data_IF_838197558690
#
_entry.id   IF_838197558690
#
_cell.length_a   1.000
_cell.length_b   1.000
_cell.length_c   1.000
_cell.angle_alpha   90.00
_cell.angle_beta   90.00
_cell.angle_gamma   90.00
#
_symmetry.space_group_name_H-M   'P 1'
#
loop_
_entity.id
_entity.type
_entity.pdbx_description
1 polymer ?
#
# COMPACT_ATOMS: atom_id res chain seq x y z
N UNK A 1 8.77 5.20 25.73
CA UNK A 1 10.53 5.66 25.30
C UNK A 1 9.65 4.41 24.16
N UNK A 2 8.87 4.76 23.38
CA UNK A 2 8.04 4.05 22.35
C UNK A 2 8.94 3.79 21.07
N UNK A 3 8.89 2.74 20.88
CA UNK A 3 9.74 2.34 19.00
C UNK A 3 8.66 2.94 18.27
N UNK A 4 9.29 3.78 17.76
CA UNK A 4 9.09 3.99 16.17
C UNK A 4 9.12 2.88 15.86
N UNK A 5 7.79 2.07 15.58
CA UNK A 5 7.68 1.05 14.23
C UNK A 5 8.09 1.64 13.17
N UNK A 6 9.12 1.82 12.53
CA UNK A 6 9.78 1.98 11.30
C UNK A 6 9.18 0.63 10.53
N UNK A 7 7.47 0.77 9.72
CA UNK A 7 7.07 -0.27 9.14
C UNK A 7 8.49 -0.43 7.88
N UNK A 8 9.56 -1.40 8.21
CA UNK A 8 10.62 -1.99 7.82
C UNK A 8 10.67 -2.25 6.39
N UNK A 9 9.11 -2.13 5.89
CA UNK A 9 8.34 -2.59 4.80
C UNK A 9 9.32 -1.09 4.01
N UNK A 10 7.96 -0.10 4.51
CA UNK A 10 8.48 1.37 3.47
C UNK A 10 10.03 1.55 3.46
N UNK A 11 10.91 1.52 4.63
CA UNK A 11 12.16 1.62 4.41
C UNK A 11 13.22 1.39 3.46
N UNK A 12 12.66 0.18 2.85
CA UNK A 12 13.40 -0.51 2.07
C UNK A 12 13.24 -0.31 0.85
N UNK A 13 12.13 0.54 0.17
CA UNK A 13 11.47 0.73 -0.34
C UNK A 13 12.35 2.41 -1.24
N UNK A 14 12.99 2.60 -0.60
CA UNK A 14 13.65 3.35 -1.44
C UNK A 14 15.03 3.52 -2.60
N UNK A 15 14.45 2.62 -3.03
CA UNK A 15 14.79 2.34 -4.26
C UNK A 15 14.01 3.46 -5.48
N UNK A 16 15.17 3.71 -7.02
CA UNK A 16 14.12 4.06 -7.73
C UNK A 16 13.13 3.94 -8.61
N UNK A 17 12.33 2.49 -8.66
CA UNK A 17 10.88 2.28 -8.64
C UNK A 17 10.03 2.77 -7.61
N UNK A 18 10.51 2.95 -6.08
CA UNK A 18 9.62 3.25 -5.34
C UNK A 18 9.42 4.76 -5.41
N UNK A 19 10.45 5.54 -5.74
CA UNK A 19 10.32 7.36 -6.45
C UNK A 19 9.54 7.37 -7.12
N UNK A 20 9.50 6.39 -8.49
CA UNK A 20 8.93 6.51 -9.35
C UNK A 20 7.23 6.34 -9.07
N UNK A 21 7.15 5.77 -8.32
CA UNK A 21 5.54 4.90 -7.72
C UNK A 21 4.88 6.24 -7.08
N UNK A 22 5.94 6.56 -5.87
CA UNK A 22 5.51 7.62 -4.85
C UNK A 22 5.21 8.90 -5.79
N UNK A 23 5.96 9.33 -6.63
CA UNK A 23 5.38 10.58 -7.77
C UNK A 23 4.27 10.55 -8.48
N UNK A 24 4.84 8.87 -9.15
CA UNK A 24 3.00 8.73 -9.48
C UNK A 24 1.38 9.23 -8.62
N UNK A 25 1.58 8.13 -7.72
CA UNK A 25 0.70 8.36 -6.97
C UNK A 25 0.39 9.97 -6.44
N UNK A 26 1.16 10.61 -5.78
CA UNK A 26 0.96 12.16 -5.72
C UNK A 26 0.37 12.66 -7.20
N UNK A 27 1.12 12.43 -7.90
CA UNK A 27 0.88 12.99 -9.32
C UNK A 27 -1.15 12.92 -9.72
N UNK A 28 -1.64 11.37 -9.12
CA UNK A 28 -2.78 11.53 -9.63
C UNK A 28 -3.57 12.58 -8.27
N UNK A 29 -2.92 12.79 -7.63
CA UNK A 29 -3.27 14.12 -6.21
C UNK A 29 -3.22 15.20 -6.94
N UNK A 30 -2.70 15.48 -7.73
CA UNK A 30 -2.39 16.78 -8.49
C UNK A 30 -1.29 17.45 -7.33
N UNK A 31 -0.42 16.26 -6.34
CA UNK A 31 1.10 17.11 -5.65
C UNK A 31 1.97 16.98 -6.09
N UNK A 32 2.39 18.27 -6.33
CA UNK A 32 3.79 18.08 -7.00
C UNK A 32 4.94 18.90 -6.17
N UNK A 33 6.00 17.88 -5.81
CA UNK A 33 6.98 18.52 -4.91
C UNK A 33 8.27 18.35 -5.65
N UNK A 34 9.18 19.49 -5.51
CA UNK A 34 10.69 19.45 -5.63
C UNK A 34 11.17 18.07 -4.98
N UNK A 35 12.15 17.68 -6.34
CA UNK A 35 12.98 16.14 -6.40
C UNK A 35 13.42 16.03 -4.48
N UNK A 36 14.21 17.17 -4.45
CA UNK A 36 14.90 17.06 -3.29
C UNK A 36 13.74 17.04 -1.65
N UNK A 37 12.59 17.83 -2.07
CA UNK A 37 11.57 17.51 -1.02
C UNK A 37 10.90 16.60 -0.99
N UNK A 38 10.55 15.76 -2.41
CA UNK A 38 9.74 14.30 -2.20
C UNK A 38 10.78 13.10 -1.60
N UNK A 39 12.37 13.35 -1.44
CA UNK A 39 12.48 12.48 -0.78
C UNK A 39 12.70 12.63 0.25
N UNK A 40 12.61 13.83 0.81
CA UNK A 40 12.54 13.72 2.30
C UNK A 40 11.02 13.43 3.22
N UNK A 41 10.08 14.10 2.17
CA UNK A 41 8.73 13.81 2.55
C UNK A 41 7.90 12.39 2.43
N UNK A 42 9.20 11.64 1.78
CA UNK A 42 8.45 9.82 1.50
C UNK A 42 9.43 9.15 3.12
N UNK A 43 10.55 10.04 3.22
CA UNK A 43 11.20 9.26 4.23
C UNK A 43 10.62 9.59 5.73
N UNK A 44 10.02 11.04 5.71
CA UNK A 44 9.58 10.90 6.73
C UNK A 44 8.40 10.43 7.29
N UNK A 45 8.23 9.81 8.50
CA UNK A 45 7.05 8.85 8.72
C UNK A 45 5.42 10.04 9.32
N UNK A 46 6.19 10.91 9.79
CA UNK A 46 5.04 11.90 10.01
C UNK A 46 4.53 13.25 9.23
N UNK A 47 5.36 12.58 8.17
CA UNK A 47 5.05 14.08 7.28
C UNK A 47 3.68 13.57 6.12
N UNK A 48 3.19 14.58 5.81
CA UNK A 48 1.50 14.27 5.64
C UNK A 48 1.86 13.75 4.03
N UNK A 49 2.58 13.77 3.26
CA UNK A 49 3.15 13.28 2.06
C UNK A 49 3.33 11.82 2.43
N UNK A 50 4.04 11.33 2.93
CA UNK A 50 4.05 9.42 3.72
C UNK A 50 2.78 9.15 4.08
N UNK A 51 2.33 10.12 4.63
CA UNK A 51 0.99 9.05 5.19
C UNK A 51 -0.11 9.17 4.10
N UNK A 52 -0.27 9.76 3.30
CA UNK A 52 -1.06 10.24 1.90
C UNK A 52 -0.67 8.97 1.30
N UNK A 53 0.86 8.05 1.24
CA UNK A 53 0.94 7.18 0.16
C UNK A 53 1.23 6.12 1.08
N UNK A 54 1.01 6.00 2.39
CA UNK A 54 0.93 4.76 3.11
C UNK A 54 0.09 3.53 2.35
N UNK A 55 -1.52 3.92 2.43
CA UNK A 55 -2.43 2.64 1.68
C UNK A 55 -2.16 2.43 0.84
N UNK A 56 -1.83 3.60 -0.02
CA UNK A 56 -1.98 2.83 -1.97
C UNK A 56 -0.70 2.08 -2.11
N UNK A 57 0.47 2.61 -0.89
CA UNK A 57 1.96 1.69 -1.57
C UNK A 57 1.55 -0.02 -1.05
N UNK A 58 0.77 -0.01 0.52
CA UNK A 58 0.31 -1.36 1.44
C UNK A 58 -0.72 -2.29 0.19
N UNK A 59 -1.65 -1.38 -0.75
CA UNK A 59 -2.63 -1.82 -1.40
C UNK A 59 -1.82 -2.37 -2.59
N UNK A 60 -0.68 -1.59 -3.23
CA UNK A 60 0.72 -2.13 -4.38
C UNK A 60 0.73 -3.72 -3.77
N UNK A 61 1.39 -3.71 -2.50
CA UNK A 61 2.26 -4.62 -1.83
C UNK A 61 1.24 -5.86 -1.99
N UNK A 62 -0.28 -5.59 -1.36
CA UNK A 62 -1.17 -6.62 -1.25
C UNK A 62 -1.33 -7.25 -3.32
N UNK A 63 -1.81 -6.06 -3.96
CA UNK A 63 -1.50 -6.61 -5.35
C UNK A 63 -0.62 -7.79 -5.60
N UNK A 64 0.61 -7.75 -5.28
CA UNK A 64 1.80 -8.31 -5.73
C UNK A 64 1.51 -9.52 -5.07
N UNK A 65 1.19 -9.87 -3.99
CA UNK A 65 0.88 -10.72 -2.88
C UNK A 65 -0.03 -11.55 -3.59
N UNK A 66 -1.40 -11.21 -4.31
CA UNK A 66 -2.34 -11.82 -4.89
C UNK A 66 -2.21 -12.19 -6.18
N UNK A 67 -1.21 -11.69 -7.08
CA UNK A 67 -1.35 -11.76 -7.80
C UNK A 67 -0.36 -13.26 -8.31
N UNK A 68 1.09 -13.15 -7.17
CA UNK A 68 1.53 -14.70 -6.95
C UNK A 68 0.73 -15.55 -6.05
N UNK A 69 -0.83 -15.56 -5.89
CA UNK A 69 -1.50 -16.18 -5.06
C UNK A 69 -2.17 -16.61 -6.55
N UNK A 70 -2.26 -15.96 -7.32
CA UNK A 70 -3.63 -15.87 -8.44
C UNK A 70 -2.48 -16.96 -9.29
N UNK A 71 -1.05 -16.66 -9.10
CA UNK A 71 0.04 -17.61 -10.01
C UNK A 71 -0.51 -19.06 -9.65
N UNK A 72 -0.05 -19.32 -8.89
CA UNK A 72 -0.51 -20.75 -8.33
C UNK A 72 -1.50 -21.17 -7.99
N UNK A 73 -2.63 -20.63 -8.18
CA UNK A 73 -3.89 -21.15 -8.21
C UNK A 73 -4.28 -21.53 -9.68
N UNK A 74 -3.63 -20.73 -11.08
CA UNK A 74 -3.96 -21.08 -12.17
C UNK A 74 -2.76 -22.28 -12.70
N UNK A 75 -1.98 -22.23 -11.91
CA UNK A 75 -1.16 -23.66 -12.04
C UNK A 75 -1.44 -24.84 -11.36
N UNK A 76 -2.23 -24.36 -10.09
CA UNK A 76 -2.88 -25.92 -9.67
C UNK A 76 -4.08 -25.99 -10.74
N UNK A 77 -4.74 -25.25 -11.29
CA UNK A 77 -6.03 -25.46 -11.92
C UNK A 77 -5.43 -26.57 -13.25
N UNK A 78 -4.32 -25.90 -14.22
CA UNK A 78 -3.88 -26.41 -15.08
C UNK A 78 -3.16 -28.21 -14.90
N UNK A 79 -2.80 -28.22 -13.33
CA UNK A 79 -2.58 -29.55 -13.26
C UNK A 79 -3.72 -30.59 -13.31
N UNK A 80 -4.85 -30.26 -12.75
CA UNK A 80 -6.28 -30.93 -12.89
C UNK A 80 -6.31 -31.23 -14.34
N UNK A 81 -6.33 -30.09 -14.76
CA UNK A 81 -7.20 -30.09 -16.38
C UNK A 81 -6.62 -30.94 -17.26
N UNK A 82 -4.66 -30.76 -17.03
CA UNK A 82 -4.20 -31.84 -17.78
C UNK A 82 -4.32 -33.67 -17.32
N UNK A 83 -4.74 -33.61 -15.89
CA UNK A 83 -5.34 -34.86 -15.08
C UNK A 83 -6.57 -35.24 -15.96
N UNK A 84 -7.37 -34.05 -15.85
CA UNK A 84 -8.64 -34.50 -16.50
C UNK A 84 -9.01 -35.03 -17.77
N UNK A 85 -8.17 -34.61 -18.35
CA UNK A 85 -8.28 -34.67 -20.14
C UNK A 85 -7.16 -36.16 -20.48
N UNK A 86 -6.89 -36.52 -19.64
CA UNK A 86 -6.06 -37.61 -19.63
C UNK A 86 -6.90 -39.08 -19.36
N UNK A 87 -8.23 -39.14 -19.22
CA UNK A 87 -9.22 -39.79 -19.38
C UNK A 87 -8.86 -40.68 -18.01
N UNK A 88 -7.76 -40.55 -17.20
CA UNK A 88 -7.99 -41.49 -15.80
C UNK A 88 -8.30 -41.17 -14.92
N UNK A 89 -9.08 -39.80 -14.83
CA UNK A 89 -10.70 -40.00 -13.86
C UNK A 89 -11.63 -40.58 -14.47
N UNK A 90 -11.73 -41.01 -15.52
CA UNK A 90 -12.60 -41.75 -15.76
C UNK A 90 -13.14 -43.61 -15.46
N UNK A 91 -12.13 -44.16 -15.21
CA UNK A 91 -11.37 -45.75 -15.10
C UNK A 91 -12.69 -45.60 -13.97
N UNK A 92 -12.62 -47.23 -13.85
CA UNK A 92 -13.71 -47.69 -12.94
C UNK A 92 -13.20 -47.61 -11.56
N UNK A 93 -13.82 -47.61 -10.12
CA UNK A 93 -13.87 -48.05 -9.33
C UNK A 93 -12.99 -48.92 -8.61
N UNK A 94 -12.99 -50.04 -9.75
CA UNK A 94 -12.09 -51.42 -9.35
C UNK A 94 -10.52 -51.19 -9.86
N UNK A 95 -10.65 -50.35 -10.55
CA UNK A 95 -9.03 -50.02 -11.99
C UNK A 95 -8.06 -49.81 -10.83
N UNK A 96 -6.83 -49.89 -10.66
CA UNK A 96 -5.70 -49.75 -9.71
C UNK A 96 -5.44 -47.91 -9.58
N UNK A 97 -5.50 -47.97 -8.71
CA UNK A 97 -5.41 -46.00 -8.32
C UNK A 97 -6.30 -45.55 -7.79
N UNK A 98 -8.00 -46.17 -7.80
CA UNK A 98 -8.88 -46.05 -7.32
C UNK A 98 -9.02 -44.49 -6.24
N UNK A 99 -8.38 -45.43 -4.95
CA UNK A 99 -8.29 -44.73 -3.30
C UNK A 99 -7.83 -43.18 -3.77
N UNK A 100 -6.43 -42.99 -4.87
CA UNK A 100 -5.71 -41.85 -5.14
C UNK A 100 -6.99 -40.97 -5.98
N UNK A 101 -7.27 -41.58 -7.03
CA UNK A 101 -8.11 -40.49 -8.09
C UNK A 101 -9.41 -40.26 -7.08
N UNK A 102 -10.08 -40.42 -5.80
CA UNK A 102 -11.14 -40.36 -4.93
C UNK A 102 -10.45 -39.35 -4.07
N UNK A 103 -9.35 -39.27 -3.82
CA UNK A 103 -8.84 -38.38 -3.37
C UNK A 103 -7.98 -36.79 -4.02
N UNK A 104 -8.13 -37.17 -5.33
CA UNK A 104 -7.95 -36.08 -5.93
C UNK A 104 -8.69 -35.33 -6.70
N UNK A 105 -10.12 -36.60 -6.39
CA UNK A 105 -11.27 -35.14 -6.77
C UNK A 105 -11.85 -34.35 -5.22
N UNK A 106 -11.22 -35.06 -4.56
CA UNK A 106 -11.69 -33.96 -3.20
C UNK A 106 -10.77 -33.31 -2.91
N UNK A 107 -9.64 -33.06 -3.20
CA UNK A 107 -9.03 -32.13 -3.78
C UNK A 107 -9.16 -30.81 -4.64
N UNK A 108 -10.11 -31.36 -5.75
CA UNK A 108 -10.30 -30.60 -6.85
C UNK A 108 -11.47 -29.93 -6.21
N UNK A 109 -12.77 -30.04 -5.25
CA UNK A 109 -13.78 -29.98 -4.91
C UNK A 109 -13.03 -28.74 -4.09
N UNK A 110 -11.92 -28.86 -3.05
CA UNK A 110 -11.45 -27.99 -2.36
C UNK A 110 -11.04 -27.06 -3.06
N UNK A 111 -10.07 -27.17 -4.19
CA UNK A 111 -9.71 -25.70 -4.97
C UNK A 111 -10.36 -24.94 -5.54
N UNK A 112 -11.36 -25.53 -6.11
CA UNK A 112 -12.78 -24.92 -6.48
C UNK A 112 -13.40 -23.85 -5.25
N UNK A 113 -13.62 -24.42 -4.16
CA UNK A 113 -14.42 -23.32 -3.23
C UNK A 113 -13.07 -23.03 -2.68
N UNK A 114 -11.75 -23.10 -2.89
CA UNK A 114 -10.85 -22.05 -2.91
C UNK A 114 -10.69 -20.63 -3.41
N UNK A 115 -10.57 -21.05 -4.86
CA UNK A 115 -10.95 -20.43 -6.20
C UNK A 115 -11.73 -19.28 -5.71
N UNK A 116 -12.92 -20.01 -5.56
CA UNK A 116 -14.48 -18.92 -4.81
C UNK A 116 -14.00 -17.77 -4.36
N UNK A 117 -13.30 -18.30 -2.83
CA UNK A 117 -13.47 -17.54 -1.87
C UNK A 117 -12.04 -16.40 -2.28
N UNK A 118 -11.18 -17.30 -2.77
CA UNK A 118 -9.99 -16.12 -3.53
C UNK A 118 -10.52 -15.02 -4.05
N UNK A 119 -11.33 -15.41 -5.51
CA UNK A 119 -12.14 -14.18 -6.36
C UNK A 119 -12.80 -13.39 -5.57
N UNK A 120 -14.09 -14.04 -4.37
CA UNK A 120 -14.19 -12.81 -3.57
C UNK A 120 -13.04 -11.52 -2.57
N UNK A 121 -12.00 -12.14 -2.61
CA UNK A 121 -11.14 -11.75 -2.03
C UNK A 121 -10.42 -10.62 -2.69
N UNK A 122 -10.62 -11.00 -4.33
CA UNK A 122 -10.02 -10.36 -5.20
C UNK A 122 -10.89 -8.76 -5.17
N UNK A 123 -11.74 -9.32 -5.85
CA UNK A 123 -13.53 -8.02 -5.61
C UNK A 123 -13.32 -7.36 -4.00
N UNK A 124 -13.16 -7.85 -3.45
CA UNK A 124 -12.95 -7.06 -1.78
C UNK A 124 -11.53 -6.05 -1.78
N UNK A 125 -10.63 -6.48 -2.40
CA UNK A 125 -9.53 -5.83 -2.51
C UNK A 125 -9.20 -5.20 -3.45
N UNK A 126 -10.30 -4.60 -4.54
CA UNK A 126 -10.63 -3.99 -5.78
C UNK A 126 -11.20 -2.80 -5.41
N UNK A 127 -12.41 -3.36 -4.40
CA UNK A 127 -13.30 -1.87 -3.47
C UNK A 127 -12.76 -1.10 -2.83
N UNK A 128 -11.64 -2.04 -1.81
CA UNK A 128 -10.75 -1.32 -1.01
C UNK A 128 -10.00 -0.16 -1.77
N UNK A 129 -9.32 -0.47 -2.25
CA UNK A 129 -8.18 0.54 -3.48
C UNK A 129 -9.75 1.75 -3.87
N UNK A 130 -10.45 1.68 -4.55
CA UNK A 130 -11.69 2.00 -5.41
C UNK A 130 -12.03 3.13 -4.16
N UNK A 131 -12.38 2.67 -2.83
CA UNK A 131 -13.11 3.89 -1.43
C UNK A 131 -11.67 4.30 -1.31
N UNK A 132 -10.76 4.02 -1.14
CA UNK A 132 -9.40 4.29 -0.21
C UNK A 132 -9.13 5.35 -1.09
N UNK A 133 -8.85 5.53 -2.87
CA UNK A 133 -8.38 6.40 -3.32
C UNK A 133 -9.14 7.34 -3.85
N UNK A 134 -10.85 7.07 -3.83
CA UNK A 134 -11.81 8.21 -3.88
C UNK A 134 -11.53 9.36 -2.58
N UNK A 135 -11.24 8.74 -1.18
CA UNK A 135 -11.53 9.62 0.04
C UNK A 135 -9.83 10.07 -0.01
N UNK A 136 -8.59 9.38 -0.44
CA UNK A 136 -7.39 10.10 -0.31
C UNK A 136 -7.43 11.39 -1.61
N UNK A 137 -8.18 11.30 -2.55
CA UNK A 137 -8.10 12.33 -3.60
C UNK A 137 -8.96 13.48 -2.95
N UNK A 138 -10.33 13.45 -2.07
CA UNK A 138 -11.26 14.09 -1.73
C UNK A 138 -10.06 14.76 -0.68
N UNK A 139 -9.44 14.15 -0.11
CA UNK A 139 -8.84 15.06 1.24
C UNK A 139 -7.49 15.70 0.69
N UNK A 140 -6.93 15.32 -0.58
CA UNK A 140 -5.76 15.74 -1.25
C UNK A 140 -6.27 17.27 -2.22
N UNK A 141 -7.75 17.55 -2.50
CA UNK A 141 -8.16 18.35 -2.85
C UNK A 141 -8.56 19.15 -1.98
N UNK A 142 -9.18 18.74 -0.89
CA UNK A 142 -9.32 20.04 0.43
C UNK A 142 -8.13 20.36 1.06
N UNK A 143 -7.04 19.61 0.95
CA UNK A 143 -5.90 19.73 1.20
C UNK A 143 -4.83 21.23 0.66
N UNK A 144 -5.13 20.96 -0.95
CA UNK A 144 -4.62 21.89 -1.97
C UNK A 144 -5.33 22.99 -1.67
N UNK A 145 -6.91 23.64 -1.80
CA UNK A 145 -7.28 24.17 -1.83
C UNK A 145 -6.98 25.19 -0.26
N UNK A 146 -6.90 24.74 0.62
CA UNK A 146 -7.12 24.86 2.51
C UNK A 146 -5.13 25.71 2.50
N UNK A 147 -4.70 24.44 1.65
CA UNK A 147 -2.81 25.42 1.41
C UNK A 147 -2.52 26.65 0.35
N UNK A 148 -3.39 26.73 -0.69
CA UNK A 148 -3.35 28.28 -1.40
C UNK A 148 -4.03 28.98 -0.57
N UNK A 149 -4.88 28.88 0.50
CA UNK A 149 -5.41 29.80 1.33
C UNK A 149 -5.01 30.49 2.63
N UNK A 150 -4.11 29.39 2.91
CA UNK A 150 -2.95 29.44 3.61
C UNK A 150 -1.81 30.24 3.39
N UNK A 151 -1.71 30.23 2.23
CA UNK A 151 -0.20 30.65 1.61
C UNK A 151 -1.16 32.20 1.23
N UNK A 152 -1.59 32.18 0.93
CA UNK A 152 -2.24 34.16 0.36
C UNK A 152 -2.48 34.55 1.88
N UNK A 153 -2.87 34.06 3.00
CA UNK A 153 -3.04 34.70 4.04
C UNK A 153 -1.90 35.23 4.93
N UNK A 154 -0.71 34.20 4.95
CA UNK A 154 0.81 34.19 5.14
C UNK A 154 0.88 35.64 4.43
N UNK A 155 0.86 35.44 3.28
CA UNK A 155 1.66 36.36 2.37
C UNK A 155 1.32 37.70 3.16
N UNK A 156 0.17 37.84 3.03
CA UNK A 156 -0.75 39.20 3.47
C UNK A 156 0.20 39.78 5.10
N UNK A 157 -0.44 38.31 5.95
CA UNK A 157 0.11 38.34 7.13
C UNK A 157 1.47 39.12 7.37
N UNK A 158 2.86 38.67 6.33
CA UNK A 158 3.97 39.13 6.25
C UNK A 158 4.11 40.41 6.10
N UNK A 159 3.49 40.69 4.59
CA UNK A 159 3.33 42.00 3.75
C UNK A 159 3.39 43.45 4.97
N UNK A 160 1.69 42.61 5.60
CA UNK A 160 1.53 43.58 6.79
C UNK A 160 2.56 44.20 7.84
N UNK A 161 3.41 42.87 8.33
CA UNK A 161 4.42 42.85 9.36
C UNK A 161 5.82 43.54 8.73
N UNK A 162 5.21 44.33 7.45
CA UNK A 162 6.92 44.71 7.39
C UNK A 162 7.57 44.04 6.05
N UNK A 163 7.57 42.61 6.20
CA UNK A 163 8.13 41.45 5.27
C UNK A 163 8.07 41.33 4.12
N UNK A 164 8.61 41.78 3.04
CA UNK A 164 8.60 41.48 1.35
C UNK A 164 8.75 40.31 0.67
N UNK A 165 8.28 38.70 1.13
CA UNK A 165 8.81 37.65 0.93
C UNK A 165 8.06 37.17 -0.31
N UNK A 166 9.02 36.36 -1.45
CA UNK A 166 8.15 35.75 -2.64
C UNK A 166 7.12 34.90 -2.47
N UNK A 167 5.61 35.08 -2.58
CA UNK A 167 4.92 33.55 -2.33
C UNK A 167 5.43 32.07 -2.57
N UNK A 168 6.13 32.31 -3.53
CA UNK A 168 7.24 30.80 -3.79
C UNK A 168 8.08 30.15 -2.48
N UNK A 169 8.64 31.42 -2.36
CA UNK A 169 9.49 30.84 -0.98
C UNK A 169 8.69 30.77 0.32
N UNK A 170 7.88 31.51 0.35
CA UNK A 170 6.65 30.98 1.39
C UNK A 170 6.16 29.14 1.19
N UNK A 171 5.97 28.88 -0.11
CA UNK A 171 5.38 27.74 -0.35
C UNK A 171 6.25 26.96 0.04
N UNK A 172 7.43 27.02 -0.30
CA UNK A 172 8.76 26.12 0.20
C UNK A 172 8.95 25.87 1.75
N UNK A 173 8.95 27.04 2.38
CA UNK A 173 8.92 26.81 4.07
C UNK A 173 7.66 26.00 4.45
N UNK A 174 6.48 26.67 4.03
CA UNK A 174 5.47 25.59 4.58
C UNK A 174 5.80 24.18 4.44
N UNK A 175 6.32 23.76 3.09
CA UNK A 175 5.97 22.52 2.87
C UNK A 175 7.73 21.67 3.45
N UNK A 176 8.68 22.59 3.77
CA UNK A 176 9.47 22.53 4.98
C UNK A 176 8.81 21.97 6.08
N UNK A 177 8.03 22.84 6.56
CA UNK A 177 7.75 22.62 7.81
C UNK A 177 6.94 21.44 8.27
N UNK A 178 6.17 21.13 7.41
CA UNK A 178 5.30 20.17 7.21
C UNK A 178 5.86 18.88 7.58
N UNK A 179 6.79 19.06 6.12
CA UNK A 179 7.75 17.64 6.45
C UNK A 179 8.52 17.42 7.56
N UNK A 180 9.54 17.64 8.03
CA UNK A 180 9.86 18.38 8.89
C UNK A 180 9.45 18.40 10.16
N UNK A 181 8.15 18.87 10.70
CA UNK A 181 7.40 18.84 12.19
C UNK A 181 6.46 18.04 12.26
N UNK A 182 6.53 17.00 13.27
CA UNK A 182 5.75 16.54 13.43
C UNK A 182 4.73 16.92 14.57
N UNK A 183 3.71 17.78 13.21
CA UNK A 183 3.12 18.45 14.32
C UNK A 183 1.60 17.83 15.28
N UNK A 184 1.33 16.93 14.68
CA UNK A 184 0.36 16.23 15.50
C UNK A 184 0.88 15.77 16.99
N UNK A 185 1.73 15.02 16.88
CA UNK A 185 2.11 14.65 18.35
C UNK A 185 3.05 16.30 18.67
N UNK A 186 4.00 17.17 18.41
CA UNK A 186 4.11 18.47 19.11
C UNK A 186 2.74 19.27 19.69
N UNK A 187 1.67 19.17 18.95
CA UNK A 187 0.83 20.06 19.52
C UNK A 187 0.09 18.92 20.70
N UNK A 188 -0.03 17.38 20.82
CA UNK A 188 -0.35 17.17 22.24
C UNK A 188 0.56 17.12 23.09
N UNK A 189 1.45 17.60 22.74
CA UNK A 189 2.54 17.81 23.99
C UNK A 189 2.85 19.31 24.45
N UNK A 190 1.45 20.32 23.35
CA UNK A 190 1.10 21.41 24.06
C UNK A 190 2.27 22.70 23.50
N UNK A 191 3.37 21.74 22.20
CA UNK A 191 4.26 23.01 21.93
C UNK A 191 3.63 23.22 20.21
N UNK A 192 2.54 23.43 19.99
CA UNK A 192 1.79 24.21 18.44
C UNK A 192 3.16 25.11 17.71
N UNK A 193 4.22 26.09 18.50
CA UNK A 193 4.84 26.96 17.80
C UNK A 193 5.66 26.14 16.97
N UNK A 194 6.12 24.32 17.01
CA UNK A 194 7.12 24.24 16.70
C UNK A 194 7.16 24.13 14.98
N UNK A 195 6.12 24.35 15.17
CA UNK A 195 5.87 24.07 13.56
C UNK A 195 6.19 25.75 12.62
N UNK A 196 6.16 26.44 13.55
CA UNK A 196 6.19 27.81 13.06
C UNK A 196 7.44 28.26 12.98
N UNK A 197 8.30 27.36 14.10
CA UNK A 197 9.66 27.55 14.16
C UNK A 197 10.46 27.16 12.93
N UNK A 198 9.90 25.69 12.97
CA UNK A 198 10.53 25.65 11.35
C UNK A 198 10.16 25.56 10.21
N UNK A 199 9.05 26.57 9.66
CA UNK A 199 8.63 27.74 9.33
C UNK A 199 9.52 28.47 8.64
N UNK A 200 9.78 29.43 10.16
CA UNK A 200 10.75 30.36 10.09
C UNK A 200 12.43 30.06 9.55
N UNK A 201 12.57 29.13 10.09
CA UNK A 201 13.91 28.46 9.76
C UNK A 201 13.60 28.51 8.21
N UNK A 202 12.97 27.90 7.32
CA UNK A 202 12.69 27.76 5.99
C UNK A 202 12.54 29.06 5.61
N UNK A 203 11.94 29.97 5.74
CA UNK A 203 12.12 31.77 5.30
C UNK A 203 13.72 32.74 6.08
N UNK A 204 14.25 31.79 6.68
CA UNK A 204 15.41 32.67 7.61
C UNK A 204 15.14 33.77 7.98
N UNK A 205 13.61 34.03 8.78
CA UNK A 205 13.40 35.05 9.43
C UNK A 205 13.55 35.17 10.51
N UNK A 206 13.59 35.97 11.61
CA UNK A 206 12.95 35.73 12.85
C UNK A 206 11.94 37.01 13.30
N UNK A 207 10.59 36.22 13.55
CA UNK A 207 9.53 36.75 13.54
C UNK A 207 8.89 37.22 15.00
N UNK A 208 8.21 38.20 15.15
CA UNK A 208 7.71 38.68 16.52
C UNK A 208 6.83 37.65 17.09
N UNK A 209 6.51 37.58 18.07
CA UNK A 209 5.68 36.38 19.09
C UNK A 209 4.03 36.53 18.15
N UNK A 210 3.48 37.62 18.47
CA UNK A 210 2.61 38.64 17.58
C UNK A 210 2.43 37.92 16.28
N UNK A 211 3.30 37.83 15.29
CA UNK A 211 3.28 37.56 13.98
C UNK A 211 2.91 35.71 13.74
N UNK A 212 4.00 35.36 14.69
CA UNK A 212 4.23 33.72 14.92
C UNK A 212 2.51 33.46 15.38
N UNK A 213 2.16 33.61 16.00
CA UNK A 213 0.74 33.45 16.47
C UNK A 213 -0.47 33.79 15.83
N UNK A 214 -0.27 35.14 15.08
CA UNK A 214 -1.42 35.25 14.02
C UNK A 214 -0.98 34.04 12.22
N UNK A 215 0.28 33.76 11.97
CA UNK A 215 0.95 32.77 10.90
C UNK A 215 0.14 31.47 11.97
N UNK A 216 0.19 31.18 13.03
CA UNK A 216 -0.41 29.55 13.55
C UNK A 216 -1.59 29.25 13.35
N UNK A 217 -2.54 30.59 13.44
CA UNK A 217 -4.01 30.82 13.31
C UNK A 217 -4.25 30.92 11.93
N UNK A 218 -3.71 31.45 11.06
CA UNK A 218 -3.68 31.24 9.30
C UNK A 218 -3.34 29.71 8.91
N UNK A 219 -2.61 29.00 9.91
CA UNK A 219 -2.40 27.54 9.90
C UNK A 219 -3.54 26.66 10.14
N UNK A 220 -4.60 26.88 10.69
CA UNK A 220 -5.33 25.77 11.12
C UNK A 220 -5.95 25.10 10.59
N UNK A 221 -6.70 25.64 9.45
CA UNK A 221 -7.61 24.56 8.17
C UNK A 221 -6.46 23.14 8.05
N UNK A 222 -5.13 23.50 7.63
CA UNK A 222 -4.30 22.28 7.16
C UNK A 222 -4.18 22.06 8.22
N UNK A 223 -3.61 22.21 9.55
CA UNK A 223 -3.30 21.70 10.80
C UNK A 223 -4.57 20.73 11.27
N UNK A 224 -5.44 21.29 10.81
CA UNK A 224 -6.81 20.57 11.24
C UNK A 224 -6.93 19.14 10.36
N UNK A 225 -6.46 19.38 9.19
CA UNK A 225 -6.24 18.32 8.32
C UNK A 225 -5.45 17.17 8.73
N UNK A 226 -4.22 18.05 8.84
CA UNK A 226 -3.45 17.05 9.57
C UNK A 226 -3.44 15.99 10.70
N UNK A 227 -4.36 16.93 11.38
CA UNK A 227 -4.72 16.27 13.17
C UNK A 227 -6.02 14.83 12.62
N UNK A 228 -6.72 15.53 11.82
CA UNK A 228 -7.95 13.93 11.82
C UNK A 228 -7.45 12.97 10.75
N UNK A 229 -6.20 13.33 9.78
CA UNK A 229 -5.74 12.40 8.61
C UNK A 229 -6.12 10.77 8.93
N UNK A 230 -5.12 10.25 10.46
CA UNK A 230 -5.15 8.91 10.56
C UNK A 230 -6.18 8.64 11.16
N UNK A 231 -7.32 9.45 11.48
CA UNK A 231 -8.55 8.66 12.17
C UNK A 231 -9.51 8.89 10.84
N UNK A 232 -9.44 9.60 9.56
CA UNK A 232 -10.19 9.20 8.67
C UNK A 232 -9.89 8.58 7.93
N UNK A 233 -8.35 7.56 7.83
CA UNK A 233 -7.89 6.49 7.01
C UNK A 233 -7.83 5.29 7.95
N UNK A 234 -7.99 5.13 9.51
CA UNK A 234 -7.79 4.28 10.26
C UNK A 234 -8.71 3.01 10.09
N UNK A 235 -10.18 3.12 9.10
CA UNK A 235 -10.99 1.44 8.97
C UNK A 235 -9.98 1.22 7.41
N UNK A 236 -9.53 1.94 6.86
CA UNK A 236 -9.08 1.69 5.54
C UNK A 236 -7.36 0.73 6.07
N UNK A 237 -7.03 1.13 6.96
CA UNK A 237 -5.30 0.62 7.12
C UNK A 237 -5.84 -0.98 7.90
N UNK A 238 -6.93 -0.98 8.62
CA UNK A 238 -7.21 -2.29 9.53
C UNK A 238 -7.54 -3.04 8.09
N UNK A 239 -8.63 -2.56 7.59
CA UNK A 239 -9.43 -3.41 6.10
C UNK A 239 -7.84 -3.81 5.25
N UNK A 240 -7.02 -3.11 5.08
CA UNK A 240 -5.87 -3.58 4.43
C UNK A 240 -4.91 -4.61 4.61
N UNK A 241 -4.75 -4.05 6.67
CA UNK A 241 -3.94 -5.38 6.97
C UNK A 241 -4.85 -6.74 7.06
N UNK A 242 -5.67 -6.93 6.86
CA UNK A 242 -7.03 -8.28 7.03
C UNK A 242 -6.66 -8.98 5.78
N UNK A 243 -7.23 -7.62 4.68
CA UNK A 243 -7.17 -8.62 3.55
C UNK A 243 -5.36 -9.04 3.10
N UNK A 244 -4.80 -8.34 3.37
CA UNK A 244 -2.79 -8.79 2.95
C UNK A 244 -2.18 -9.88 4.11
N UNK A 245 -3.16 -9.93 5.26
CA UNK A 245 -3.07 -11.40 5.49
C UNK A 245 -3.62 -12.57 5.14
N UNK A 246 -4.68 -12.36 4.61
CA UNK A 246 -5.97 -13.56 3.79
C UNK A 246 -5.29 -13.99 2.45
N UNK A 247 -4.41 -12.77 1.67
CA UNK A 247 -4.25 -12.55 1.01
C UNK A 247 -2.67 -13.79 0.67
N UNK A 248 -1.75 -13.62 1.99
CA UNK A 248 -0.59 -14.50 2.31
C UNK A 248 -1.05 -16.14 2.42
N UNK A 249 -2.23 -16.32 3.61
CA UNK A 249 -2.85 -17.07 3.66
C UNK A 249 -3.48 -17.88 2.48
N UNK A 250 -3.67 -17.55 1.43
CA UNK A 250 -4.19 -18.34 0.27
C UNK A 250 -3.00 -18.50 -0.97
N UNK A 251 -2.06 -17.54 -0.46
CA UNK A 251 -0.81 -18.22 -1.22
C UNK A 251 0.02 -19.45 -0.94
N UNK A 252 -0.03 -19.81 0.42
CA UNK A 252 0.47 -20.66 1.17
C UNK A 252 -0.85 -21.97 0.81
N UNK A 253 -1.83 -21.88 0.88
CA UNK A 253 -3.16 -22.84 0.73
C UNK A 253 -3.32 -23.30 -0.84
N UNK A 254 -2.94 -22.34 -1.64
CA UNK A 254 -2.35 -22.47 -2.75
C UNK A 254 -1.07 -23.34 -3.04
N UNK A 255 -0.43 -23.01 -2.39
CA UNK A 255 1.26 -23.59 -2.44
C UNK A 255 1.27 -25.20 -2.26
N UNK A 256 0.24 -25.25 -1.07
CA UNK A 256 -0.01 -26.86 -0.35
C UNK A 256 -0.61 -27.76 -1.18
N UNK A 257 -1.90 -27.05 -1.75
CA UNK A 257 -2.68 -27.60 -2.57
C UNK A 257 -2.00 -27.85 -3.91
N UNK A 258 -0.69 -27.81 -4.46
CA UNK A 258 -0.28 -27.76 -5.62
C UNK A 258 1.24 -28.99 -5.19
N UNK A 259 1.38 -28.94 -3.72
CA UNK A 259 2.03 -29.89 -3.41
C UNK A 259 1.63 -31.39 -3.23
N UNK A 260 0.72 -31.32 -2.88
CA UNK A 260 -0.51 -32.10 -2.24
C UNK A 260 -0.66 -32.87 -3.89
N UNK A 261 -1.62 -32.48 -4.77
CA UNK A 261 -1.86 -33.09 -5.96
C UNK A 261 -0.50 -33.55 -6.93
N UNK A 262 0.30 -32.69 -6.72
CA UNK A 262 1.68 -33.27 -7.75
C UNK A 262 2.26 -34.62 -7.15
N UNK A 263 1.99 -34.84 -5.75
CA UNK A 263 2.27 -35.90 -4.75
C UNK A 263 1.46 -37.10 -4.94
N UNK A 264 0.36 -36.84 -5.02
CA UNK A 264 -0.78 -37.30 -5.80
C UNK A 264 -1.26 -38.05 -6.98
N UNK A 265 -0.73 -36.96 -8.05
CA UNK A 265 -0.54 -37.61 -9.08
C UNK A 265 0.98 -38.89 -9.49
N UNK A 266 2.17 -38.43 -8.73
CA UNK A 266 3.09 -39.65 -8.88
C UNK A 266 2.26 -41.04 -8.51
N UNK A 267 1.69 -40.85 -7.64
CA UNK A 267 1.05 -42.37 -7.12
C UNK A 267 -0.24 -43.01 -8.37
N UNK A 268 -0.24 -42.19 -9.33
CA UNK A 268 -1.30 -42.76 -10.59
C UNK A 268 -0.10 -43.73 -11.13
N UNK A 269 -0.79 -45.26 -11.41
CA UNK A 269 0.00 -45.91 -12.45
C UNK A 269 -0.01 -45.59 -14.16
N UNK A 270 -0.88 -44.85 -14.60
CA UNK A 270 -0.70 -44.86 -15.77
C UNK A 270 -0.83 -43.41 -16.75
N UNK A 271 -0.87 -42.15 -15.61
CA UNK A 271 -0.65 -40.90 -15.83
C UNK A 271 0.63 -40.43 -14.94
N UNK A 272 1.39 -39.39 -15.96
CA UNK A 272 2.26 -38.57 -15.41
C UNK A 272 1.92 -37.76 -16.14
N UNK A 273 2.74 -36.49 -15.44
CA UNK A 273 2.93 -35.36 -15.83
C UNK A 273 3.43 -35.09 -17.05
N UNK A 274 3.57 -34.49 -18.09
CA UNK A 274 4.34 -33.98 -19.19
C UNK A 274 5.04 -33.20 -18.75
N UNK A 275 6.77 -33.77 -18.86
CA UNK A 275 7.62 -32.75 -18.26
C UNK A 275 7.71 -31.51 -19.10
N UNK A 276 7.41 -31.33 -20.25
CA UNK A 276 7.60 -29.94 -21.34
C UNK A 276 6.69 -28.95 -20.95
N UNK A 277 5.36 -29.57 -20.82
CA UNK A 277 4.59 -28.58 -20.52
C UNK A 277 4.44 -28.02 -19.08
N UNK A 278 4.65 -29.31 -18.54
CA UNK A 278 5.00 -28.26 -16.55
C UNK A 278 6.00 -27.62 -16.65
N UNK A 279 7.22 -27.84 -17.50
CA UNK A 279 8.23 -26.49 -17.38
C UNK A 279 7.46 -25.20 -17.88
N UNK A 280 7.12 -25.51 -19.13
CA UNK A 280 6.15 -24.16 -19.53
C UNK A 280 5.14 -23.13 -18.38
N UNK A 281 4.53 -24.36 -17.86
CA UNK A 281 3.35 -23.93 -16.69
C UNK A 281 4.24 -23.48 -15.79
N UNK A 282 5.92 -23.66 -15.02
CA UNK A 282 6.04 -23.56 -14.01
C UNK A 282 7.31 -21.65 -14.11
N UNK A 283 6.96 -21.56 -15.30
CA UNK A 283 7.68 -20.28 -16.41
C UNK A 283 7.06 -19.07 -14.86
N UNK A 284 6.09 -19.18 -14.90
CA UNK A 284 5.13 -17.84 -14.20
C UNK A 284 5.40 -18.13 -12.67
N UNK A 285 5.87 -19.00 -12.27
CA UNK A 285 6.10 -19.26 -10.70
C UNK A 285 7.67 -18.81 -10.11
N UNK A 286 8.06 -18.31 -10.61
CA UNK A 286 9.73 -17.85 -10.30
C UNK A 286 9.51 -16.77 -9.66
N UNK A 287 9.04 -16.65 -8.37
CA UNK A 287 8.85 -15.42 -7.88
C UNK A 287 9.38 -15.70 -6.21
N UNK A 288 9.77 -14.82 -5.31
CA UNK A 288 9.61 -14.73 -4.21
C UNK A 288 8.75 -14.52 -3.14
N UNK A 289 8.92 -16.18 -2.51
CA UNK A 289 7.17 -16.10 -2.12
C UNK A 289 7.83 -15.30 -0.54
N UNK A 290 8.92 -14.88 -0.17
CA UNK A 290 8.61 -14.42 1.37
C UNK A 290 8.16 -12.89 0.93
N UNK A 291 7.81 -12.45 0.14
CA UNK A 291 7.47 -11.16 -0.09
C UNK A 291 6.23 -10.79 0.38
N UNK A 292 6.63 -9.61 1.78
CA UNK A 292 5.08 -9.21 2.19
C UNK A 292 5.55 -10.06 3.75
N UNK A 293 6.68 -10.88 4.11
CA UNK A 293 6.58 -11.85 5.60
C UNK A 293 7.52 -10.58 6.50
N UNK A 294 7.55 -9.41 6.67
CA UNK A 294 7.80 -9.04 7.43
C UNK A 294 7.05 -7.54 8.14
#
# INVERSE_FOLDING_TARGET
MDEIIQDEQLSKWFSTYGLITAERLLGSYHISLPQNELVTAIKSPFSFYHKLLQIPLKNVLNGIVLQQAGDYHVYAQKLFIDYLLSGESGKSETSPGALTRESLEAERQKLVTLGEEFHQLELEQNKLIATAQAQLIRIADDWRKKFESVLSLINNTLKTGGFEVKKSAIRTAINYAIIHCDYVKAASLGNKLLIIEEFTKGIQLTLSDDLKNKILNNMSDILEILSHFDSQMSEYNQENKILGEQAKSYRSQFYDTILRVTELIKLLPEYKIDPDQDAINKESLYFDKSIGEN
#
